data_IF_224087492342
#
_entry.id   IF_224087492342
#
_cell.length_a   1.000
_cell.length_b   1.000
_cell.length_c   1.000
_cell.angle_alpha   90.00
_cell.angle_beta   90.00
_cell.angle_gamma   90.00
#
_symmetry.space_group_name_H-M   'P 1'
#
loop_
_entity.id
_entity.type
_entity.pdbx_description
1 polymer ?
#
# COMPACT_ATOMS: atom_id res chain seq x y z
N UNK A 1 0.23 28.01 5.08
CA UNK A 1 0.00 26.88 5.67
C UNK A 1 0.90 25.74 4.84
N UNK A 2 1.54 25.01 4.88
CA UNK A 2 1.56 23.50 4.10
C UNK A 2 0.39 22.68 3.98
N UNK A 3 -0.26 22.33 3.05
CA UNK A 3 -1.66 21.63 2.55
C UNK A 3 -0.89 19.70 3.31
N UNK A 4 -2.05 19.22 3.35
CA UNK A 4 -2.18 17.97 3.93
C UNK A 4 -2.10 17.56 2.87
N UNK A 5 -1.45 16.27 2.71
CA UNK A 5 -1.39 15.32 1.37
C UNK A 5 -1.66 14.19 1.68
N UNK A 6 -2.74 13.40 1.02
CA UNK A 6 -2.49 11.79 1.12
C UNK A 6 -2.12 11.17 0.01
N UNK A 7 -1.16 9.97 0.18
CA UNK A 7 -0.43 9.15 -0.40
C UNK A 7 -1.26 7.56 -0.63
N UNK A 8 -1.12 7.73 -1.83
CA UNK A 8 -1.54 6.16 -1.34
C UNK A 8 -0.52 5.35 -2.63
N UNK A 9 0.02 3.96 -2.79
CA UNK A 9 1.04 3.46 -3.20
C UNK A 9 0.71 1.51 -3.49
N UNK A 10 0.67 1.20 -4.80
CA UNK A 10 -0.04 0.07 -4.88
C UNK A 10 0.11 -0.20 -6.10
N UNK A 11 1.99 -0.20 -6.27
CA UNK A 11 2.45 -0.27 -7.35
C UNK A 11 3.23 -1.68 -7.78
N UNK A 12 3.44 -2.80 -6.62
CA UNK A 12 4.22 -3.76 -6.78
C UNK A 12 2.67 -4.72 -5.69
N UNK A 13 3.55 -5.17 -4.80
CA UNK A 13 2.90 -5.88 -3.73
C UNK A 13 2.69 -5.30 -2.17
N UNK A 14 2.40 -4.34 -2.24
CA UNK A 14 2.38 -3.61 -1.02
C UNK A 14 1.19 -2.37 -1.36
N UNK A 15 0.38 -2.26 -0.44
CA UNK A 15 -0.63 -1.10 -0.76
C UNK A 15 -0.46 -0.18 0.93
N UNK A 16 0.46 0.59 0.42
CA UNK A 16 0.12 1.52 1.58
C UNK A 16 -0.66 3.15 1.29
N UNK A 17 -0.94 3.33 2.64
CA UNK A 17 -1.70 4.64 2.82
C UNK A 17 -0.30 5.93 3.54
N UNK A 18 -0.03 7.15 3.09
CA UNK A 18 0.76 7.80 3.88
C UNK A 18 0.06 9.47 4.29
N UNK A 19 0.23 10.07 4.87
CA UNK A 19 -0.10 11.47 5.15
C UNK A 19 1.05 12.35 5.72
N UNK A 20 0.94 13.34 5.16
CA UNK A 20 2.14 14.42 4.95
C UNK A 20 1.64 15.47 5.40
N UNK A 21 2.21 16.34 5.67
CA UNK A 21 2.47 17.85 5.81
C UNK A 21 4.03 18.71 5.44
N UNK A 22 3.79 18.63 4.38
CA UNK A 22 5.83 19.33 3.78
C UNK A 22 6.54 17.74 3.52
N UNK A 23 7.46 17.96 4.50
CA UNK A 23 8.09 17.08 4.66
C UNK A 23 7.86 16.13 6.44
N UNK A 24 6.89 16.42 6.53
CA UNK A 24 6.31 15.61 8.17
C UNK A 24 5.80 14.62 8.00
N UNK A 25 5.92 13.03 8.05
CA UNK A 25 4.79 12.72 8.20
C UNK A 25 4.01 12.43 8.90
N UNK A 26 2.26 12.33 8.88
CA UNK A 26 1.68 12.37 10.30
C UNK A 26 1.15 10.79 10.94
N UNK A 27 1.16 9.81 9.50
CA UNK A 27 0.64 8.67 9.54
C UNK A 27 1.38 7.82 8.30
N UNK A 28 0.84 6.57 8.87
CA UNK A 28 1.41 5.72 7.38
C UNK A 28 1.17 4.32 8.30
N UNK A 29 0.65 3.96 7.08
CA UNK A 29 0.14 2.02 7.29
C UNK A 29 0.52 1.10 5.97
N UNK A 30 0.41 0.16 5.99
CA UNK A 30 1.24 -0.81 4.72
C UNK A 30 0.80 -1.94 5.20
N UNK A 31 0.01 -2.27 4.07
CA UNK A 31 -0.32 -3.79 3.90
C UNK A 31 0.68 -4.88 3.13
N UNK A 32 1.07 -5.75 3.76
CA UNK A 32 1.87 -6.70 2.44
C UNK A 32 1.08 -7.78 1.75
N UNK A 33 1.22 -8.23 0.75
CA UNK A 33 0.76 -9.53 0.38
C UNK A 33 2.11 -10.65 -0.08
N UNK A 34 3.20 -10.13 0.56
CA UNK A 34 4.53 -10.86 -0.13
C UNK A 34 4.26 -12.49 0.21
N UNK A 35 3.53 -13.05 0.93
CA UNK A 35 3.63 -14.24 1.70
C UNK A 35 2.09 -14.79 0.60
N UNK A 36 1.24 -14.35 -0.07
CA UNK A 36 0.71 -14.86 -0.77
C UNK A 36 1.10 -15.00 -2.58
N UNK A 37 2.41 -14.73 -2.84
CA UNK A 37 3.25 -14.60 -3.59
C UNK A 37 4.03 -15.68 -3.38
N UNK A 38 5.01 -16.29 -2.05
CA UNK A 38 5.81 -17.14 -1.90
C UNK A 38 5.86 -18.42 -2.00
N UNK A 39 5.18 -18.93 -2.79
CA UNK A 39 4.78 -20.23 -3.41
C UNK A 39 4.77 -20.18 -4.91
N UNK A 40 4.96 -18.72 -5.72
CA UNK A 40 5.13 -18.66 -7.02
C UNK A 40 6.74 -18.67 -7.06
N UNK A 41 7.27 -18.20 -6.25
CA UNK A 41 8.63 -17.69 -6.37
C UNK A 41 9.20 -16.26 -6.84
N UNK A 42 7.76 -15.70 -6.87
CA UNK A 42 8.06 -14.48 -7.29
C UNK A 42 6.47 -13.79 -7.47
N UNK A 43 6.32 -12.52 -7.52
CA UNK A 43 5.10 -11.13 -7.82
C UNK A 43 4.18 -11.69 -8.91
N UNK A 44 2.99 -12.07 -8.42
CA UNK A 44 1.89 -12.71 -9.32
C UNK A 44 1.21 -11.55 -9.76
N UNK A 45 0.97 -10.81 -11.05
CA UNK A 45 0.61 -9.48 -10.62
C UNK A 45 -1.02 -9.20 -10.52
N UNK A 46 -2.06 -10.58 -10.98
CA UNK A 46 -3.30 -10.83 -10.29
C UNK A 46 -3.69 -10.97 -9.15
N UNK A 47 -2.63 -11.64 -8.36
CA UNK A 47 -2.65 -12.16 -7.28
C UNK A 47 -2.13 -10.70 -6.23
N UNK A 48 -1.56 -9.71 -6.48
CA UNK A 48 -1.50 -8.43 -6.03
C UNK A 48 -2.07 -7.48 -6.23
N UNK A 49 -2.91 -7.14 -7.51
CA UNK A 49 -4.03 -6.64 -7.96
C UNK A 49 -5.43 -6.86 -6.85
N UNK A 50 -5.82 -7.72 -6.90
CA UNK A 50 -6.85 -8.23 -5.87
C UNK A 50 -6.61 -8.25 -4.30
N UNK A 51 -4.98 -8.11 -4.19
CA UNK A 51 -4.87 -7.75 -2.41
C UNK A 51 -5.19 -6.00 -2.58
N UNK A 52 -4.30 -5.67 -3.38
CA UNK A 52 -4.92 -4.04 -3.35
C UNK A 52 -6.08 -3.47 -3.05
N UNK A 53 -6.79 -4.38 -3.80
CA UNK A 53 -8.17 -4.39 -3.37
C UNK A 53 -9.15 -4.68 -2.48
N UNK A 54 -8.47 -5.46 -1.70
CA UNK A 54 -8.91 -5.86 -0.31
C UNK A 54 -8.75 -5.38 0.36
N UNK A 55 -7.40 -4.71 0.61
CA UNK A 55 -6.10 -3.86 1.69
C UNK A 55 -6.86 -2.35 2.12
N UNK A 56 -7.56 -1.82 0.78
CA UNK A 56 -7.41 -0.72 0.55
C UNK A 56 -8.97 0.12 1.40
N UNK A 57 -10.00 -1.21 1.81
CA UNK A 57 -11.07 -0.83 2.45
C UNK A 57 -10.86 -0.27 3.98
N UNK A 58 -11.44 0.54 4.75
CA UNK A 58 -11.36 0.72 5.77
C UNK A 58 -11.79 -0.44 6.73
N UNK A 59 -10.81 -0.43 7.29
CA UNK A 59 -10.94 -1.68 9.02
C UNK A 59 -12.02 -1.19 9.90
#
# INVERSE_FOLDING_TARGET
MQPIVLGIETSCDETAIGIVRGRTLLANEIASSVEEHARFGGVVPEIASRAHLEAILPS
#
